data_IF_849663181721
#
_entry.id   IF_849663181721
#
_cell.length_a   1.000
_cell.length_b   1.000
_cell.length_c   1.000
_cell.angle_alpha   90.00
_cell.angle_beta   90.00
_cell.angle_gamma   90.00
#
_symmetry.space_group_name_H-M   'P 1'
#
loop_
_entity.id
_entity.type
_entity.pdbx_description
1 polymer ?
#
# COMPACT_ATOMS: atom_id res chain seq x y z
N UNK A 1 4.55 28.91 5.67
CA UNK A 1 4.39 28.90 4.55
C UNK A 1 4.58 29.15 3.41
N UNK A 2 3.82 30.47 3.11
CA UNK A 2 4.13 31.27 1.93
C UNK A 2 5.67 31.46 1.13
N UNK A 3 6.55 31.96 2.21
CA UNK A 3 7.84 32.00 1.77
C UNK A 3 8.81 30.34 1.41
N UNK A 4 8.28 29.08 1.39
CA UNK A 4 8.78 27.89 0.80
C UNK A 4 7.83 28.13 -0.38
N UNK A 5 6.24 28.37 -0.22
CA UNK A 5 6.06 27.83 -1.52
C UNK A 5 6.02 29.09 -2.55
N UNK A 6 6.87 30.27 -1.81
CA UNK A 6 7.15 31.26 -3.21
C UNK A 6 7.96 31.09 -3.92
N UNK A 7 8.83 29.98 -3.85
CA UNK A 7 10.34 30.08 -4.79
C UNK A 7 9.85 29.07 -6.02
N UNK A 8 8.90 27.70 -5.61
CA UNK A 8 7.40 26.98 -5.98
C UNK A 8 7.20 28.07 -7.33
N UNK A 9 5.76 28.44 -6.43
CA UNK A 9 5.11 29.66 -7.44
C UNK A 9 5.74 30.62 -8.18
N UNK A 10 6.73 31.11 -8.25
CA UNK A 10 7.58 32.18 -9.18
C UNK A 10 8.81 31.89 -9.99
N UNK A 11 9.27 30.43 -9.39
CA UNK A 11 10.31 30.07 -10.70
C UNK A 11 10.14 28.87 -11.31
N UNK A 12 9.30 27.81 -10.05
CA UNK A 12 9.83 26.54 -10.94
C UNK A 12 8.68 26.28 -12.36
N UNK A 13 8.32 26.93 -13.10
CA UNK A 13 7.67 27.49 -13.80
C UNK A 13 7.86 27.70 -15.23
N UNK A 14 9.63 28.36 -14.97
CA UNK A 14 10.39 29.10 -15.80
C UNK A 14 11.65 28.14 -16.77
N UNK A 15 12.04 28.61 -17.69
CA UNK A 15 13.01 28.00 -18.34
C UNK A 15 14.61 28.44 -17.47
N UNK A 16 15.44 27.56 -17.41
CA UNK A 16 16.78 27.91 -16.55
C UNK A 16 16.76 26.99 -14.85
N UNK A 17 15.69 27.20 -13.79
CA UNK A 17 15.43 26.42 -12.51
C UNK A 17 14.99 24.84 -12.90
N UNK A 18 15.29 23.87 -13.68
CA UNK A 18 15.14 22.74 -13.61
C UNK A 18 15.65 21.69 -12.69
N UNK A 19 17.02 21.81 -12.63
CA UNK A 19 17.82 21.54 -11.09
C UNK A 19 17.01 21.76 -10.12
N UNK A 20 16.39 23.10 -9.89
CA UNK A 20 16.03 23.22 -8.39
C UNK A 20 14.48 22.07 -8.27
N UNK A 21 13.85 21.43 -9.53
CA UNK A 21 12.45 21.02 -9.20
C UNK A 21 12.72 20.14 -8.87
N UNK A 22 13.56 19.18 -8.49
CA UNK A 22 13.57 17.46 -8.21
C UNK A 22 13.77 17.69 -6.39
N UNK A 23 14.52 18.90 -5.98
CA UNK A 23 14.81 19.10 -4.06
C UNK A 23 13.46 19.60 -4.51
N UNK A 24 12.31 19.93 -5.09
CA UNK A 24 10.69 20.75 -4.75
C UNK A 24 9.77 20.09 -4.31
N UNK A 25 9.45 19.63 -2.88
CA UNK A 25 8.16 18.98 -2.63
C UNK A 25 7.27 19.15 -3.21
N UNK A 26 6.48 20.41 -3.43
CA UNK A 26 5.44 20.67 -4.18
C UNK A 26 5.52 20.70 -5.57
N UNK A 27 6.90 20.77 -7.05
CA UNK A 27 7.33 20.42 -7.89
C UNK A 27 6.81 18.49 -7.86
N UNK A 28 7.55 18.05 -6.42
CA UNK A 28 7.13 16.18 -6.50
C UNK A 28 5.64 15.70 -6.51
N UNK A 29 4.86 16.79 -5.66
CA UNK A 29 3.57 16.79 -5.40
C UNK A 29 3.17 16.06 -7.00
N UNK A 30 3.00 17.48 -7.28
CA UNK A 30 2.13 18.02 -8.50
C UNK A 30 2.97 16.75 -9.58
N UNK A 31 3.95 16.12 -9.65
CA UNK A 31 4.17 15.21 -10.99
C UNK A 31 3.28 13.78 -10.68
N UNK A 32 2.70 13.49 -9.57
CA UNK A 32 2.09 12.70 -9.51
C UNK A 32 0.53 12.87 -10.25
N UNK A 33 0.68 11.57 -10.66
CA UNK A 33 -0.69 11.55 -12.07
C UNK A 33 -2.00 11.73 -11.68
N UNK A 34 -2.21 11.20 -10.17
CA UNK A 34 -3.57 11.51 -9.39
C UNK A 34 -3.47 13.15 -8.62
N UNK A 35 -2.83 14.10 -8.97
CA UNK A 35 -2.53 15.23 -8.07
C UNK A 35 -4.19 16.07 -8.59
N UNK A 36 -4.28 16.09 -9.72
CA UNK A 36 -5.55 17.01 -10.39
C UNK A 36 -6.72 16.35 -9.34
N UNK A 37 -6.68 15.07 -9.24
CA UNK A 37 -8.13 14.73 -8.73
C UNK A 37 -8.10 14.08 -6.95
N UNK A 38 -7.06 13.51 -6.75
CA UNK A 38 -7.00 12.98 -5.28
C UNK A 38 -5.14 13.69 -4.89
N UNK A 39 -4.95 15.03 -4.79
CA UNK A 39 -4.38 15.92 -4.13
C UNK A 39 -3.58 15.31 -2.96
N UNK A 40 -2.29 15.87 -2.79
CA UNK A 40 -1.36 15.55 -1.07
C UNK A 40 -1.72 17.74 -1.05
N UNK A 41 -1.97 17.73 -0.41
CA UNK A 41 -1.73 19.28 0.62
C UNK A 41 -0.81 19.40 1.63
N UNK A 42 -0.04 20.46 1.78
CA UNK A 42 0.40 20.51 3.37
C UNK A 42 0.10 21.96 3.41
N UNK A 43 -0.41 21.75 4.81
CA UNK A 43 -0.44 23.17 5.46
C UNK A 43 0.33 22.97 6.60
N UNK A 44 0.25 24.25 7.21
CA UNK A 44 1.06 24.42 8.88
C UNK A 44 0.87 26.16 8.95
N UNK A 45 -0.48 25.50 10.44
CA UNK A 45 -0.62 26.39 11.05
C UNK A 45 -0.62 27.41 12.58
N UNK A 46 0.72 26.19 12.90
CA UNK A 46 0.84 25.91 13.91
C UNK A 46 2.51 26.90 14.26
N UNK A 47 3.59 26.65 13.88
CA UNK A 47 4.77 27.33 13.27
C UNK A 47 5.37 27.96 12.30
N UNK A 48 6.63 28.09 12.08
CA UNK A 48 7.31 28.27 11.25
C UNK A 48 8.18 26.91 10.68
N UNK A 49 7.92 25.75 10.90
CA UNK A 49 8.82 24.31 10.14
C UNK A 49 7.72 24.38 9.62
N UNK A 50 9.19 23.52 8.13
CA UNK A 50 8.81 23.12 6.80
C UNK A 50 9.00 21.11 6.72
N UNK A 51 8.53 21.06 5.95
CA UNK A 51 9.13 19.45 5.52
C UNK A 51 10.46 19.27 5.00
N UNK A 52 11.19 18.33 5.73
CA UNK A 52 12.62 18.44 5.99
C UNK A 52 13.35 18.56 4.51
N UNK A 53 14.58 19.21 4.15
CA UNK A 53 15.01 19.42 2.82
C UNK A 53 15.29 17.87 2.00
N UNK A 54 15.30 17.03 2.98
CA UNK A 54 16.21 15.54 2.23
C UNK A 54 15.10 14.32 2.12
N UNK A 55 13.40 15.21 2.36
CA UNK A 55 12.37 14.31 2.31
C UNK A 55 12.29 14.23 0.57
N UNK A 56 11.35 13.09 -0.34
CA UNK A 56 11.19 13.03 -0.65
C UNK A 56 9.74 12.11 -1.00
N UNK A 57 8.78 12.89 -1.65
CA UNK A 57 7.87 12.31 -2.22
C UNK A 57 7.83 11.10 -3.02
N UNK A 58 7.47 9.92 -3.53
CA UNK A 58 7.61 8.80 -3.90
C UNK A 58 6.20 8.18 -4.63
N UNK A 59 6.11 7.79 -5.67
CA UNK A 59 4.90 6.92 -6.14
C UNK A 59 5.38 5.78 -6.27
N UNK A 60 6.17 5.24 -6.15
CA UNK A 60 7.13 3.53 -6.07
C UNK A 60 7.68 3.10 -5.04
N UNK A 61 8.03 2.35 -4.57
CA UNK A 61 9.42 1.39 -3.95
C UNK A 61 10.33 1.58 -4.33
N UNK A 62 11.05 1.77 -3.71
CA UNK A 62 12.74 2.47 -4.93
C UNK A 62 13.45 1.23 -3.89
N UNK A 63 14.37 0.53 -5.10
CA UNK A 63 15.30 -0.95 -4.61
C UNK A 63 16.51 -0.27 -4.03
N UNK A 64 17.14 -0.51 -2.91
CA UNK A 64 18.23 -0.26 -2.18
C UNK A 64 19.39 -1.44 -3.13
N UNK A 65 20.57 -0.85 -2.49
CA UNK A 65 21.76 -1.65 -2.78
C UNK A 65 21.64 -3.38 -2.28
N UNK A 66 22.19 -4.46 -3.65
CA UNK A 66 21.80 -6.17 -3.28
C UNK A 66 20.22 -6.08 -2.78
N UNK A 67 19.36 -5.66 -3.45
CA UNK A 67 18.03 -6.31 -3.13
C UNK A 67 17.32 -5.85 -4.88
N UNK A 68 17.02 -7.44 -5.32
CA UNK A 68 16.69 -7.24 -6.39
C UNK A 68 15.33 -8.03 -6.61
N UNK A 69 14.20 -7.15 -7.80
CA UNK A 69 12.84 -7.53 -8.06
C UNK A 69 12.98 -9.63 -8.29
N UNK A 70 11.73 -9.67 -7.74
CA UNK A 70 11.78 -11.38 -9.01
C UNK A 70 11.55 -11.06 -10.02
N UNK A 71 12.13 -12.34 -10.87
CA UNK A 71 12.52 -12.22 -12.37
C UNK A 71 11.01 -12.54 -12.89
N UNK A 72 10.94 -12.02 -14.01
CA UNK A 72 9.47 -12.02 -14.64
C UNK A 72 9.13 -13.64 -14.93
N UNK A 73 10.00 -14.54 -15.14
CA UNK A 73 9.79 -15.90 -15.12
C UNK A 73 8.90 -16.26 -13.92
N UNK A 74 8.97 -16.18 -12.69
CA UNK A 74 8.07 -16.18 -11.61
C UNK A 74 6.70 -15.59 -11.49
N UNK A 75 6.76 -14.91 -12.37
CA UNK A 75 5.11 -14.10 -12.35
C UNK A 75 4.14 -14.72 -13.15
N UNK A 76 3.44 -15.61 -12.39
CA UNK A 76 2.01 -16.21 -12.55
C UNK A 76 0.88 -15.52 -12.69
N UNK A 77 -0.06 -15.15 -13.70
CA UNK A 77 -1.06 -13.85 -13.83
C UNK A 77 -2.05 -14.90 -13.92
N UNK A 78 -3.82 -14.55 -13.67
CA UNK A 78 -4.74 -15.39 -13.94
C UNK A 78 -4.90 -15.59 -15.33
N UNK A 79 -5.64 -16.27 -16.55
CA UNK A 79 -6.61 -16.61 -17.31
C UNK A 79 -7.90 -16.17 -17.42
N UNK A 80 -8.28 -15.24 -16.62
CA UNK A 80 -9.30 -15.41 -16.30
C UNK A 80 -10.63 -14.11 -17.79
N UNK A 81 -11.77 -14.92 -18.05
CA UNK A 81 -12.12 -14.20 -19.55
C UNK A 81 -12.35 -13.25 -19.02
N UNK A 82 -13.31 -12.87 -17.49
CA UNK A 82 -13.92 -11.58 -17.20
C UNK A 82 -13.78 -10.94 -15.89
N UNK A 83 -13.69 -9.56 -15.91
CA UNK A 83 -12.95 -9.20 -14.37
C UNK A 83 -13.16 -9.64 -13.29
N UNK A 84 -15.00 -10.03 -13.39
CA UNK A 84 -15.61 -10.67 -12.68
C UNK A 84 -15.20 -12.05 -11.87
N UNK A 85 -14.74 -12.49 -13.01
CA UNK A 85 -14.13 -14.11 -12.37
C UNK A 85 -12.94 -14.12 -11.55
N UNK A 86 -12.14 -12.99 -11.53
CA UNK A 86 -10.79 -13.13 -10.22
C UNK A 86 -11.62 -13.03 -8.98
N UNK A 87 -12.57 -12.96 -8.73
CA UNK A 87 -13.27 -13.01 -7.23
C UNK A 87 -13.66 -14.40 -6.92
N UNK A 88 -13.55 -15.08 -7.50
CA UNK A 88 -13.38 -16.76 -6.97
C UNK A 88 -12.48 -17.31 -7.49
N UNK A 89 -12.78 -18.56 -5.74
CA UNK A 89 -11.52 -19.63 -6.24
C UNK A 89 -10.68 -19.93 -7.16
N UNK A 90 -11.42 -19.97 -8.01
CA UNK A 90 -11.35 -20.40 -9.69
C UNK A 90 -10.00 -19.73 -10.26
N UNK A 91 -9.89 -18.14 -10.01
CA UNK A 91 -9.18 -17.30 -10.31
C UNK A 91 -7.36 -18.08 -9.50
N UNK A 92 -6.73 -17.90 -10.35
CA UNK A 92 -5.26 -18.62 -10.03
C UNK A 92 -4.22 -17.63 -8.83
N UNK A 93 -4.84 -16.17 -8.86
CA UNK A 93 -4.14 -15.32 -8.24
C UNK A 93 -4.96 -15.53 -6.83
N UNK A 94 -5.57 -16.55 -6.69
CA UNK A 94 -6.49 -16.74 -4.85
C UNK A 94 -6.15 -18.36 -4.88
N UNK A 95 -5.61 -18.95 -5.25
CA UNK A 95 -5.07 -20.70 -5.28
C UNK A 95 -4.04 -20.49 -4.40
N UNK A 96 -3.00 -19.87 -3.37
CA UNK A 96 -2.44 -20.04 -2.69
C UNK A 96 -3.65 -19.57 -1.12
N UNK A 97 -4.40 -19.15 -1.10
CA UNK A 97 -5.67 -19.06 -0.06
C UNK A 97 -6.09 -20.38 0.61
N UNK A 98 -6.04 -20.06 1.61
CA UNK A 98 -6.54 -21.48 2.66
C UNK A 98 -8.08 -21.72 2.29
N UNK A 99 -8.71 -23.13 2.34
CA UNK A 99 -9.65 -23.61 2.14
C UNK A 99 -10.80 -22.93 3.34
N UNK A 100 -10.24 -22.85 4.49
CA UNK A 100 -11.26 -21.94 5.41
C UNK A 100 -11.38 -20.66 5.57
N UNK A 101 -10.71 -20.01 4.52
CA UNK A 101 -9.94 -18.73 4.62
C UNK A 101 -10.98 -17.58 3.20
N UNK A 102 -11.92 -18.90 2.28
CA UNK A 102 -12.23 -18.62 1.53
C UNK A 102 -13.93 -19.15 1.84
N UNK A 103 -14.95 -17.43 1.26
CA UNK A 103 -16.44 -17.34 2.40
C UNK A 103 -17.41 -18.72 2.00
N UNK A 104 -17.65 -18.86 3.60
CA UNK A 104 -19.28 -19.69 3.12
C UNK A 104 -19.87 -18.90 4.28
N UNK A 105 -20.04 -17.73 4.55
CA UNK A 105 -20.57 -16.45 4.97
C UNK A 105 -22.30 -15.87 4.01
N UNK A 106 -22.93 -16.04 4.47
CA UNK A 106 -24.69 -15.86 4.07
C UNK A 106 -24.35 -14.35 3.92
N UNK A 107 -23.88 -13.48 4.02
CA UNK A 107 -24.01 -12.14 4.33
C UNK A 107 -23.81 -11.10 3.13
N UNK A 108 -24.04 -11.71 1.74
CA UNK A 108 -24.05 -10.61 0.16
C UNK A 108 -25.20 -10.94 -0.21
N UNK A 109 -26.45 -11.73 -0.06
CA UNK A 109 -27.29 -12.00 -0.32
C UNK A 109 -28.84 -12.44 0.02
N UNK A 110 -29.66 -10.82 0.23
CA UNK A 110 -31.14 -11.28 0.89
C UNK A 110 -32.02 -11.41 -0.47
N UNK A 111 -31.68 -11.04 -1.44
CA UNK A 111 -31.98 -11.34 -2.66
C UNK A 111 -31.59 -12.33 -3.64
N UNK A 112 -30.79 -13.25 -3.38
CA UNK A 112 -30.30 -14.33 -4.00
C UNK A 112 -31.79 -15.40 -4.57
N UNK A 113 -31.98 -15.34 -5.55
CA UNK A 113 -33.02 -16.13 -6.42
C UNK A 113 -33.93 -17.05 -5.09
N UNK A 114 -34.92 -17.16 -4.40
CA UNK A 114 -35.74 -18.15 -3.86
C UNK A 114 -36.85 -18.51 -4.94
N UNK A 115 -36.01 -19.82 -5.68
CA UNK A 115 -36.40 -20.53 -6.35
C UNK A 115 -37.19 -21.45 -5.09
N UNK A 116 -38.29 -21.15 -4.70
CA UNK A 116 -39.14 -22.20 -3.96
C UNK A 116 -38.72 -23.87 -4.39
N UNK A 117 -38.58 -24.38 -3.53
CA UNK A 117 -38.78 -25.78 -3.43
C UNK A 117 -38.17 -26.67 -4.32
N UNK A 118 -36.96 -26.64 -5.57
CA UNK A 118 -36.53 -28.01 -5.30
C UNK A 118 -34.81 -28.22 -4.71
N UNK A 119 -34.70 -29.20 -4.14
CA UNK A 119 -33.43 -29.92 -3.81
C UNK A 119 -32.59 -30.15 -5.12
N UNK A 120 -32.43 -28.79 -5.89
CA UNK A 120 -30.87 -29.15 -7.05
C UNK A 120 -29.74 -29.34 -6.40
N UNK A 121 -29.13 -30.30 -6.15
CA UNK A 121 -27.53 -30.03 -6.31
C UNK A 121 -26.70 -28.85 -6.78
N UNK A 122 -27.00 -27.72 -6.71
CA UNK A 122 -25.97 -27.03 -7.08
C UNK A 122 -24.69 -26.99 -6.97
N UNK A 123 -23.80 -27.33 -7.40
CA UNK A 123 -22.06 -27.85 -7.80
C UNK A 123 -21.31 -26.48 -6.69
N UNK A 124 -20.71 -26.96 -5.76
CA UNK A 124 -20.13 -25.98 -5.26
C UNK A 124 -18.99 -25.17 -5.47
N UNK A 125 -19.69 -24.60 -7.21
CA UNK A 125 -18.05 -24.80 -8.10
C UNK A 125 -17.51 -23.21 -8.29
N UNK A 126 -18.21 -22.27 -7.25
CA UNK A 126 -17.68 -20.96 -7.78
C UNK A 126 -17.99 -20.16 -6.12
N UNK A 127 -16.61 -20.58 -5.34
CA UNK A 127 -17.07 -19.94 -3.96
C UNK A 127 -16.29 -18.76 -3.94
N UNK A 128 -16.80 -17.62 -3.04
CA UNK A 128 -16.14 -16.28 -3.48
C UNK A 128 -15.04 -16.46 -2.33
N UNK A 129 -13.55 -15.68 -2.84
CA UNK A 129 -12.32 -15.90 -2.14
C UNK A 129 -11.93 -14.60 -1.57
N UNK A 130 -11.95 -13.63 -2.67
CA UNK A 130 -11.02 -12.01 -3.06
C UNK A 130 -11.71 -11.70 -1.75
N UNK A 131 -10.52 -10.47 -1.41
CA UNK A 131 -10.86 -9.44 -0.24
C UNK A 131 -12.08 -8.76 -0.15
N UNK A 132 -12.33 -8.17 -1.00
CA UNK A 132 -13.15 -6.97 -1.01
C UNK A 132 -14.41 -6.71 -1.33
N UNK A 133 -15.46 -6.23 -1.24
CA UNK A 133 -16.84 -6.39 -2.04
C UNK A 133 -16.61 -6.22 -3.56
N UNK A 134 -17.68 -6.61 -4.06
CA UNK A 134 -17.28 -6.82 -5.64
C UNK A 134 -19.07 -5.32 -5.81
N UNK A 135 -20.11 -5.09 -4.97
CA UNK A 135 -21.38 -4.93 -5.50
C UNK A 135 -21.63 -3.64 -4.16
N UNK A 136 -22.81 -3.08 -4.60
CA UNK A 136 -23.43 -2.60 -3.68
C UNK A 136 -22.82 -1.22 -2.99
N UNK A 137 -23.35 0.01 -2.30
CA UNK A 137 -22.86 0.46 -1.32
C UNK A 137 -21.25 0.39 -0.58
N UNK A 138 -20.68 -1.01 -0.34
CA UNK A 138 -19.19 -1.10 0.06
C UNK A 138 -18.19 -1.57 -1.07
N UNK A 139 -18.72 -1.80 -2.35
CA UNK A 139 -18.20 -2.05 -3.51
C UNK A 139 -16.69 -1.87 -3.40
N UNK A 140 -15.60 -2.30 -3.39
CA UNK A 140 -14.07 -2.07 -3.27
C UNK A 140 -13.82 -1.74 -1.84
N UNK A 141 -14.55 -2.05 -0.61
CA UNK A 141 -14.11 -2.25 0.62
C UNK A 141 -13.73 -3.44 0.81
N UNK A 142 -12.90 -3.54 1.71
CA UNK A 142 -12.09 -4.99 2.76
C UNK A 142 -13.40 -5.26 2.99
N UNK A 143 -13.39 -6.44 2.80
CA UNK A 143 -14.41 -7.67 3.76
C UNK A 143 -14.22 -7.45 5.20
N UNK A 144 -14.98 -7.80 5.69
CA UNK A 144 -14.73 -7.69 7.80
C UNK A 144 -14.16 -8.99 7.93
N UNK A 145 -14.19 -9.95 7.60
CA UNK A 145 -13.48 -10.62 7.72
C UNK A 145 -11.86 -11.18 7.88
N UNK A 146 -11.44 -9.78 7.07
CA UNK A 146 -10.06 -9.70 6.67
C UNK A 146 -9.94 -8.11 7.60
N UNK A 147 -9.83 -7.53 8.20
CA UNK A 147 -10.18 -6.50 9.24
C UNK A 147 -9.23 -6.77 10.33
N UNK A 148 -9.51 -8.08 10.96
CA UNK A 148 -8.58 -8.62 11.95
C UNK A 148 -7.67 -9.62 11.71
N UNK A 149 -8.11 -10.56 10.33
CA UNK A 149 -7.27 -11.67 9.77
C UNK A 149 -5.81 -11.20 9.69
N UNK A 150 -5.02 -12.02 9.73
CA UNK A 150 -3.16 -12.17 9.47
C UNK A 150 -3.32 -12.98 8.28
N UNK A 151 -4.02 -12.58 7.27
CA UNK A 151 -4.09 -13.47 5.81
C UNK A 151 -3.48 -12.23 5.08
N UNK A 152 -2.29 -12.74 4.15
CA UNK A 152 -2.29 -11.98 3.12
C UNK A 152 -3.39 -11.81 2.41
N UNK A 153 -3.33 -10.66 1.03
CA UNK A 153 -4.33 -10.37 1.02
C UNK A 153 -3.72 -10.41 -0.88
N UNK A 154 -4.01 -11.55 -1.69
CA UNK A 154 -3.78 -11.69 -3.02
C UNK A 154 -4.62 -11.10 -4.25
N UNK A 155 -4.01 -10.22 -4.75
CA UNK A 155 -4.55 -8.90 -6.12
C UNK A 155 -4.06 -9.90 -7.39
N UNK A 156 -5.03 -9.34 -8.36
CA UNK A 156 -4.37 -9.43 -9.67
C UNK A 156 -3.29 -8.50 -9.93
N UNK A 157 -2.65 -8.94 -10.86
CA UNK A 157 -0.99 -7.67 -11.55
C UNK A 157 -0.82 -8.29 -12.56
N UNK A 158 -0.03 -6.96 -13.00
CA UNK A 158 0.57 -6.48 -14.44
C UNK A 158 0.36 -8.12 -15.61
N UNK A 159 1.07 -9.38 -14.74
CA UNK A 159 0.84 -10.69 -15.38
C UNK A 159 -0.59 -11.03 -15.97
N UNK A 160 -1.73 -10.89 -15.23
CA UNK A 160 -2.94 -11.35 -15.30
C UNK A 160 -3.72 -10.77 -16.79
N UNK A 161 -4.64 -11.14 -16.93
CA UNK A 161 -5.41 -11.03 -18.36
C UNK A 161 -6.43 -10.56 -17.84
N UNK A 162 -6.97 -9.83 -16.78
CA UNK A 162 -8.22 -9.26 -16.32
C UNK A 162 -7.53 -7.77 -16.58
N UNK A 163 -8.60 -6.89 -16.82
CA UNK A 163 -7.73 -5.23 -16.88
C UNK A 163 -7.59 -4.85 -15.29
N UNK A 164 -7.65 -3.32 -15.22
CA UNK A 164 -7.27 -2.35 -14.38
C UNK A 164 -8.56 -2.11 -13.60
N UNK A 165 -9.65 -2.70 -14.02
CA UNK A 165 -11.19 -2.38 -13.39
C UNK A 165 -11.48 -3.19 -12.43
N UNK A 166 -10.49 -4.54 -12.77
CA UNK A 166 -10.64 -5.81 -12.14
C UNK A 166 -11.12 -5.59 -10.59
N UNK A 167 -12.32 -6.28 -9.97
CA UNK A 167 -12.31 -6.31 -8.74
C UNK A 167 -11.38 -6.56 -7.78
N UNK A 168 -9.86 -7.28 -7.87
CA UNK A 168 -9.14 -7.49 -7.44
C UNK A 168 -7.63 -7.27 -7.66
N UNK A 169 -7.88 -5.65 -8.24
CA UNK A 169 -6.79 -4.89 -8.13
C UNK A 169 -6.67 -3.67 -7.32
N UNK A 170 -7.69 -2.98 -6.17
CA UNK A 170 -8.16 -2.29 -5.54
C UNK A 170 -6.42 -1.38 -5.02
N UNK A 171 -5.25 -2.61 -4.25
CA UNK A 171 -4.22 -1.70 -3.91
C UNK A 171 -3.45 -1.00 -5.34
N UNK A 172 -3.11 -1.97 -6.46
CA UNK A 172 -2.54 -1.85 -7.46
C UNK A 172 -2.84 -0.59 -8.12
N UNK A 173 -4.48 0.03 -7.88
CA UNK A 173 -4.75 0.89 -8.51
C UNK A 173 -4.40 2.75 -7.91
N UNK A 174 -3.84 2.55 -6.58
CA UNK A 174 -2.93 3.20 -6.16
C UNK A 174 -4.47 3.95 -4.47
N UNK A 175 -3.48 5.01 -4.37
CA UNK A 175 -4.41 5.77 -3.23
C UNK A 175 -5.99 6.57 -4.31
N UNK A 176 -7.29 6.74 -3.95
CA UNK A 176 -8.24 7.37 -4.19
C UNK A 176 -8.45 7.97 -3.25
N UNK A 177 -8.10 8.46 -1.85
CA UNK A 177 -8.29 9.31 -1.24
C UNK A 177 -7.78 10.73 -1.13
N UNK A 178 -8.06 12.04 -1.22
CA UNK A 178 -7.18 12.97 -0.71
C UNK A 178 -6.42 13.37 0.63
N UNK A 179 -5.59 13.54 0.57
CA UNK A 179 -4.63 13.49 1.86
C UNK A 179 -4.24 15.01 2.24
N UNK A 180 -3.84 14.98 3.51
CA UNK A 180 -3.51 16.55 3.97
C UNK A 180 -2.43 16.28 5.53
N UNK A 181 -1.36 16.77 4.97
CA UNK A 181 -0.18 16.50 5.39
C UNK A 181 0.07 18.04 6.66
N UNK A 182 -0.25 17.78 7.75
CA UNK A 182 -0.60 18.90 8.50
C UNK A 182 0.51 19.13 9.85
N UNK A 183 0.71 20.42 10.45
CA UNK A 183 1.38 20.68 11.48
C UNK A 183 0.37 20.44 12.35
N UNK A 184 0.71 19.70 13.76
CA UNK A 184 0.26 19.19 14.70
C UNK A 184 0.72 20.26 16.22
N UNK A 185 0.48 20.57 16.53
CA UNK A 185 0.34 21.59 18.07
C UNK A 185 1.91 21.07 18.73
N UNK A 186 1.73 19.42 19.18
CA UNK A 186 2.78 19.30 20.40
C UNK A 186 3.43 17.80 19.57
N UNK A 187 3.49 16.98 18.59
CA UNK A 187 3.66 15.64 17.80
C UNK A 187 4.45 15.93 16.44
N UNK A 188 4.23 17.27 16.10
CA UNK A 188 4.89 17.41 14.61
C UNK A 188 4.11 17.30 13.64
N UNK A 189 4.50 16.90 12.86
CA UNK A 189 3.47 16.68 10.80
C UNK A 189 2.85 15.11 11.17
N UNK A 190 1.34 15.40 11.03
CA UNK A 190 0.80 14.22 10.91
C UNK A 190 0.16 14.29 9.54
N UNK A 191 -0.78 12.94 9.33
CA UNK A 191 -1.22 13.12 7.97
C UNK A 191 -3.18 12.73 8.52
N UNK A 192 -3.82 13.67 7.87
CA UNK A 192 -5.53 13.35 7.83
C UNK A 192 -5.79 13.38 6.37
N UNK A 193 -7.11 12.83 6.61
CA UNK A 193 -7.97 13.08 5.07
C UNK A 193 -8.73 14.36 5.06
N UNK A 194 -8.88 14.82 4.14
CA UNK A 194 -9.94 16.07 4.08
C UNK A 194 -11.35 15.24 3.61
N UNK A 195 -11.92 13.87 3.07
CA UNK A 195 -13.07 13.11 2.84
C UNK A 195 -13.31 12.45 4.26
N UNK A 196 -14.46 11.49 4.46
CA UNK A 196 -14.76 10.77 4.92
C UNK A 196 -14.37 9.04 4.52
N UNK A 197 -13.64 8.75 5.43
CA UNK A 197 -13.35 7.23 5.29
C UNK A 197 -13.90 6.00 5.47
N UNK A 198 -14.82 4.85 4.98
CA UNK A 198 -14.81 4.04 5.17
C UNK A 198 -14.03 2.89 5.97
N UNK A 199 -15.13 2.58 6.35
CA UNK A 199 -14.21 0.65 7.42
C UNK A 199 -13.73 0.21 6.30
N UNK A 200 -12.40 -0.73 6.42
CA UNK A 200 -12.15 -1.69 4.72
C UNK A 200 -11.80 -0.37 3.75
N UNK A 201 -12.39 0.90 3.57
CA UNK A 201 -11.73 1.33 2.54
C UNK A 201 -10.26 1.55 2.41
N UNK A 202 -9.53 1.40 1.46
CA UNK A 202 -8.29 1.19 0.96
C UNK A 202 -7.63 2.77 1.41
N UNK A 203 -6.59 3.07 2.03
CA UNK A 203 -5.77 4.50 2.06
C UNK A 203 -4.63 4.99 1.34
N UNK A 204 -3.19 3.96 1.46
CA UNK A 204 -2.38 3.97 0.97
C UNK A 204 -1.51 3.39 1.11
N UNK A 205 -0.27 2.94 0.73
CA UNK A 205 0.89 2.06 0.89
C UNK A 205 1.99 2.86 1.51
N UNK A 206 2.75 1.71 2.32
CA UNK A 206 3.78 2.53 3.05
C UNK A 206 4.78 2.29 2.18
N UNK A 207 5.23 3.18 1.26
CA UNK A 207 6.36 3.64 0.74
C UNK A 207 7.94 3.58 1.08
N UNK A 208 8.79 3.25 0.25
CA UNK A 208 10.14 3.46 0.91
C UNK A 208 11.34 3.11 -0.11
N UNK A 209 12.41 2.90 0.70
CA UNK A 209 13.51 2.22 -0.06
C UNK A 209 13.31 0.68 0.80
N UNK A 210 12.91 -0.17 -0.29
CA UNK A 210 13.73 -1.76 0.65
C UNK A 210 15.50 -1.79 0.42
N UNK A 211 15.81 -1.99 1.25
CA UNK A 211 16.95 -2.73 1.80
C UNK A 211 16.94 -3.81 2.73
N UNK A 212 18.27 -4.73 2.11
CA UNK A 212 18.80 -5.90 3.16
C UNK A 212 18.53 -5.92 4.33
N UNK A 213 18.27 -6.85 5.16
CA UNK A 213 18.40 -6.78 7.17
C UNK A 213 19.97 -6.16 7.25
N UNK A 214 21.03 -6.62 6.61
CA UNK A 214 22.20 -6.32 6.99
C UNK A 214 22.46 -4.58 6.89
N UNK A 215 21.78 -4.04 5.81
CA UNK A 215 21.94 -2.61 5.54
C UNK A 215 20.82 -2.27 6.75
N UNK A 216 19.77 -2.96 7.56
CA UNK A 216 18.73 -1.97 8.15
C UNK A 216 19.58 -2.11 9.56
N UNK A 217 20.30 -3.13 10.14
CA UNK A 217 20.75 -3.23 11.00
C UNK A 217 22.00 -2.20 11.32
N UNK A 218 23.17 -1.96 10.06
CA UNK A 218 24.01 -0.71 9.94
C UNK A 218 23.47 0.54 10.06
N UNK A 219 22.54 0.57 9.68
CA UNK A 219 21.22 2.05 9.80
C UNK A 219 21.23 2.09 11.35
N UNK A 220 20.73 1.39 11.37
CA UNK A 220 20.08 1.52 13.37
C UNK A 220 20.99 1.51 14.16
N UNK A 221 22.23 1.20 14.09
CA UNK A 221 23.33 0.70 14.48
C UNK A 221 24.53 2.19 14.41
N UNK A 222 24.18 3.00 13.46
CA UNK A 222 24.43 4.32 13.14
C UNK A 222 23.62 5.18 14.17
N UNK A 223 22.46 5.05 14.33
CA UNK A 223 21.72 5.83 14.78
C UNK A 223 21.57 5.96 16.46
N UNK A 224 22.72 5.41 17.20
CA UNK A 224 23.26 6.00 18.55
C UNK A 224 22.68 6.53 19.13
N UNK A 225 22.56 8.13 18.74
CA UNK A 225 21.41 9.11 19.04
C UNK A 225 20.24 9.13 19.23
N UNK A 226 19.37 8.51 18.27
CA UNK A 226 18.05 8.00 18.20
C UNK A 226 16.80 6.68 18.57
N UNK A 227 16.58 6.59 19.71
CA UNK A 227 15.46 5.52 19.99
C UNK A 227 14.58 5.01 18.89
N UNK A 228 14.50 6.07 17.43
CA UNK A 228 13.77 6.32 16.82
C UNK A 228 13.86 5.85 14.98
N UNK A 229 14.73 5.27 14.96
CA UNK A 229 15.03 4.73 13.64
C UNK A 229 14.03 3.34 13.24
N UNK A 230 13.37 2.44 14.64
CA UNK A 230 13.02 1.79 14.08
C UNK A 230 11.53 1.95 14.17
N UNK A 231 11.55 3.25 14.12
CA UNK A 231 10.29 3.61 13.82
C UNK A 231 9.63 4.30 12.52
N UNK A 232 10.44 3.79 11.29
CA UNK A 232 10.36 4.08 9.69
C UNK A 232 10.82 2.20 9.15
N UNK A 233 11.41 1.71 10.11
CA UNK A 233 11.92 0.11 9.04
C UNK A 233 10.69 -0.58 9.41
N UNK A 234 9.99 -0.88 8.30
CA UNK A 234 9.06 -1.77 8.25
C UNK A 234 9.67 -3.58 7.54
N UNK A 235 9.80 -4.13 8.30
CA UNK A 235 9.97 -5.61 7.87
C UNK A 235 8.86 -6.37 7.12
N UNK A 236 9.46 -6.78 5.77
CA UNK A 236 8.88 -7.61 4.85
C UNK A 236 8.81 -9.11 5.63
N UNK A 237 8.23 -9.21 6.62
CA UNK A 237 8.07 -10.71 7.20
C UNK A 237 6.82 -11.46 6.66
N UNK A 238 5.97 -11.39 6.18
CA UNK A 238 5.11 -11.93 6.07
C UNK A 238 5.12 -13.46 5.68
N UNK A 239 5.89 -13.46 4.83
CA UNK A 239 6.56 -14.85 4.21
C UNK A 239 7.66 -15.57 5.08
N UNK A 240 8.14 -14.95 5.73
CA UNK A 240 9.56 -15.46 6.28
C UNK A 240 9.05 -16.65 7.21
N UNK A 241 9.81 -17.83 7.05
CA UNK A 241 9.76 -19.30 8.09
C UNK A 241 10.95 -19.80 8.11
N UNK A 242 11.45 -19.95 9.10
CA UNK A 242 12.69 -20.15 9.45
C UNK A 242 12.82 -21.48 8.90
N UNK A 243 11.49 -22.46 9.54
CA UNK A 243 11.37 -23.94 9.03
C UNK A 243 10.82 -24.40 7.51
N UNK A 244 10.99 -23.18 6.60
CA UNK A 244 10.90 -23.63 5.38
C UNK A 244 11.53 -24.39 4.38
N UNK A 245 11.67 -25.32 3.46
CA UNK A 245 12.27 -25.97 2.93
C UNK A 245 12.68 -24.50 2.28
N UNK A 246 12.09 -23.51 1.32
CA UNK A 246 12.36 -22.85 0.54
C UNK A 246 13.87 -21.04 0.94
N UNK A 247 15.21 -21.44 0.46
CA UNK A 247 15.82 -20.52 0.85
C UNK A 247 15.36 -19.43 0.59
N UNK A 248 14.37 -18.92 0.24
CA UNK A 248 13.95 -17.51 0.15
C UNK A 248 12.93 -17.14 1.15
N UNK A 249 11.99 -17.68 1.83
CA UNK A 249 11.44 -17.53 2.65
C UNK A 249 12.13 -17.97 4.31
N UNK A 250 13.42 -18.38 4.54
CA UNK A 250 14.32 -18.93 5.30
C UNK A 250 15.13 -17.71 5.93
N UNK A 251 15.51 -16.88 4.76
CA UNK A 251 16.49 -15.73 5.25
C UNK A 251 15.86 -14.75 6.10
N UNK A 252 17.08 -14.08 6.18
CA UNK A 252 15.91 -12.43 7.47
C UNK A 252 15.27 -11.53 5.74
N UNK A 253 14.54 -10.95 6.51
CA UNK A 253 13.10 -10.29 5.73
C UNK A 253 13.81 -9.14 5.25
N UNK A 254 13.69 -8.78 3.94
CA UNK A 254 13.83 -7.29 3.62
C UNK A 254 13.11 -6.36 4.33
N UNK A 255 13.72 -5.12 4.12
CA UNK A 255 13.09 -4.00 5.33
C UNK A 255 12.76 -3.03 4.54
N UNK A 256 11.72 -1.94 4.30
CA UNK A 256 11.09 -0.91 3.81
C UNK A 256 11.88 0.17 4.92
N UNK A 257 12.00 1.36 4.25
CA UNK A 257 13.03 2.38 5.11
C UNK A 257 12.28 3.45 4.34
N UNK A 258 11.52 3.90 5.52
CA UNK A 258 10.46 5.04 5.30
C UNK A 258 11.03 6.26 5.39
N UNK A 259 12.44 6.35 6.23
CA UNK A 259 12.72 7.40 7.16
C UNK A 259 12.95 9.21 6.13
N UNK A 260 13.30 9.12 4.70
CA UNK A 260 13.35 10.12 3.98
C UNK A 260 12.23 10.06 3.34
N UNK A 261 11.34 9.13 2.93
CA UNK A 261 10.00 8.89 1.62
C UNK A 261 8.79 8.59 2.31
N UNK A 262 8.68 7.94 3.40
CA UNK A 262 7.34 8.19 4.25
C UNK A 262 6.91 8.90 5.28
N UNK A 263 8.19 9.29 6.15
CA UNK A 263 7.82 9.45 7.50
C UNK A 263 8.73 10.11 8.29
N UNK A 264 9.49 11.06 7.78
CA UNK A 264 10.70 12.09 8.70
C UNK A 264 10.31 13.07 8.67
N UNK A 265 9.30 13.94 9.47
CA UNK A 265 8.94 15.52 8.96
C UNK A 265 9.73 16.18 9.90
N UNK A 266 10.44 16.02 11.20
CA UNK A 266 10.67 16.50 12.01
C UNK A 266 11.52 15.31 13.15
N UNK A 267 11.99 16.44 13.98
CA UNK A 267 13.35 15.22 14.92
C UNK A 267 12.35 14.89 16.03
N UNK A 268 11.12 14.77 16.41
CA UNK A 268 10.21 14.73 17.37
C UNK A 268 8.98 13.70 17.04
N UNK A 269 8.90 13.61 15.74
CA UNK A 269 7.75 13.48 15.59
C UNK A 269 7.48 11.97 14.11
N UNK A 270 6.39 10.99 14.83
CA UNK A 270 6.12 9.96 13.75
C UNK A 270 5.07 10.52 12.65
N UNK A 271 5.25 11.18 11.55
CA UNK A 271 4.23 10.85 10.84
C UNK A 271 3.02 8.63 10.55
N UNK A 272 2.63 9.10 11.71
CA UNK A 272 1.25 7.66 11.55
C UNK A 272 0.39 8.36 10.52
N UNK A 273 0.23 7.91 9.13
CA UNK A 273 -0.73 7.20 8.76
C UNK A 273 -1.88 6.75 10.04
N UNK A 274 -2.55 6.86 10.27
CA UNK A 274 -3.24 5.76 11.01
C UNK A 274 -3.79 4.43 9.69
N UNK A 275 -3.25 3.83 9.40
CA UNK A 275 -3.39 2.42 8.96
C UNK A 275 -4.61 2.22 9.84
N UNK A 276 -6.05 2.21 9.77
CA UNK A 276 -7.17 1.63 10.17
C UNK A 276 -6.90 0.49 9.87
N UNK A 277 -6.15 0.07 9.88
CA UNK A 277 -5.79 -1.59 9.89
C UNK A 277 -4.14 -1.98 10.67
N UNK A 278 -3.75 -2.62 11.13
CA UNK A 278 -2.46 -3.04 11.28
C UNK A 278 -1.92 -3.44 10.66
N UNK A 279 -0.69 -2.62 10.13
CA UNK A 279 0.07 -2.70 9.28
C UNK A 279 0.75 -4.22 8.83
N UNK A 280 0.72 -5.06 9.78
CA UNK A 280 0.11 -6.39 9.05
C UNK A 280 -0.33 -6.94 7.99
N UNK A 281 -0.98 -6.34 7.29
CA UNK A 281 -2.51 -6.09 6.79
C UNK A 281 -2.54 -5.52 5.18
N UNK A 282 -1.43 -4.99 4.89
CA UNK A 282 -1.62 -4.90 3.32
C UNK A 282 0.17 -5.12 2.76
N UNK A 283 0.75 -6.55 2.86
CA UNK A 283 1.31 -7.02 1.97
C UNK A 283 0.26 -7.72 1.12
N UNK A 284 0.26 -6.74 -0.46
CA UNK A 284 -1.03 -6.90 -0.99
C UNK A 284 0.75 -7.54 -2.51
N UNK A 285 1.09 -8.79 -2.65
CA UNK A 285 2.05 -8.64 -3.79
C UNK A 285 1.59 -7.81 -5.05
N UNK A 286 2.32 -7.06 -5.56
CA UNK A 286 2.96 -7.21 -6.71
C UNK A 286 3.50 -8.80 -6.72
N UNK A 287 3.51 -9.67 -7.51
CA UNK A 287 3.99 -11.23 -7.72
C UNK A 287 5.34 -10.78 -8.04
N UNK A 288 6.33 -10.06 -7.07
CA UNK A 288 7.88 -9.39 -6.61
C UNK A 288 8.05 -10.11 -5.44
N UNK A 289 8.28 -11.06 -5.41
CA UNK A 289 9.08 -11.77 -4.63
C UNK A 289 10.72 -11.27 -4.78
N UNK A 290 10.78 -10.60 -3.91
CA UNK A 290 12.33 -10.03 -4.19
C UNK A 290 13.59 -10.87 -3.46
N UNK A 291 14.22 -10.81 -3.98
CA UNK A 291 15.60 -11.81 -3.43
C UNK A 291 17.13 -11.17 -2.92
N UNK A 292 17.43 -11.90 -2.05
CA UNK A 292 18.73 -11.00 -1.55
C UNK A 292 19.48 -12.03 -2.80
#
# INVERSE_FOLDING_TARGET
MEKATERHFFYHGKEGYEDERDGCHWCQIRSFPTHSTIPITVVNEEDSEFLPDDFRFINNMVLGEGVEPAGDSFRSGCSCANDGDCQYTSCLCLADLAEDESSDEEDDDPFGDRVDGMDVDVPKVHRKAYAYHTHGSKAGLLRSKFYDSKVPIYECHQGCSCSINCPNRVVERGRTIPLQIFRTEDRGWGVRSTVHIKKGQFVDRYLGEIITSTEADRRRSKSAISQRKDVYLFALDKFTDPNSYDPRLKGPPLEVDGEFMSARLDSSTTLVIPTCASLHELVTMPTSIFTT
#
